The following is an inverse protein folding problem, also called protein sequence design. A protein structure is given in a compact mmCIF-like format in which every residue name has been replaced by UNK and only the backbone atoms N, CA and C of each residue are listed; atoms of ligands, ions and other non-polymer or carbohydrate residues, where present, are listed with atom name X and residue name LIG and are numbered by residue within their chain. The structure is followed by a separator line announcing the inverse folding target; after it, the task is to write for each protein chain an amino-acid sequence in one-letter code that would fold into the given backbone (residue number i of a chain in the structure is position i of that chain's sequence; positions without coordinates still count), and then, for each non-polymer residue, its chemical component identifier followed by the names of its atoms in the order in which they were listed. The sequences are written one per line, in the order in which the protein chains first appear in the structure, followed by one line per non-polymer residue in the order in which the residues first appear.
data_IF_726313014475
#
_entry.id   IF_726313014475
#
_cell.length_a   1.000
_cell.length_b   1.000
_cell.length_c   1.000
_cell.angle_alpha   90.00
_cell.angle_beta   90.00
_cell.angle_gamma   90.00
#
_symmetry.space_group_name_H-M   'P 1'
#
loop_
_entity.id
_entity.type
_entity.pdbx_description
1 polymer ?
#
# COMPACT_ATOMS: atom_id res chain seq x y z
N UNK A 1 3.56 -8.74 -10.61
CA UNK A 1 3.45 -7.89 -11.75
C UNK A 1 4.16 -6.48 -12.18
N UNK A 2 4.51 -6.25 -13.04
CA UNK A 2 5.78 -5.23 -13.12
C UNK A 2 5.05 -3.71 -13.01
N UNK A 3 3.97 -3.36 -12.55
CA UNK A 3 3.45 -2.07 -12.88
C UNK A 3 3.29 -2.40 -10.56
N UNK A 4 3.19 -3.38 -9.98
CA UNK A 4 3.28 -3.37 -8.66
C UNK A 4 4.40 -3.45 -8.45
N UNK A 5 5.79 -3.84 -9.16
CA UNK A 5 7.28 -3.92 -8.50
C UNK A 5 7.84 -2.63 -9.09
N UNK A 6 7.23 -1.85 -9.77
CA UNK A 6 7.50 -0.04 -10.24
C UNK A 6 6.79 0.48 -8.80
N UNK A 7 5.88 0.27 -8.51
CA UNK A 7 5.31 0.91 -7.14
C UNK A 7 5.82 0.68 -5.93
N UNK A 8 6.21 -0.59 -5.99
CA UNK A 8 7.33 -0.63 -4.63
C UNK A 8 8.55 -0.18 -4.83
N UNK A 9 8.85 -0.06 -5.44
CA UNK A 9 10.71 0.39 -6.05
C UNK A 9 10.72 2.26 -6.25
N UNK A 10 9.65 2.84 -7.03
CA UNK A 10 9.77 4.30 -7.42
C UNK A 10 9.26 4.91 -6.31
N UNK A 11 7.76 4.69 -6.17
CA UNK A 11 6.81 5.73 -5.39
C UNK A 11 7.09 6.50 -4.13
N UNK A 12 7.68 6.13 -3.08
CA UNK A 12 8.14 6.10 -1.41
C UNK A 12 8.44 7.29 -1.68
N UNK A 13 9.61 7.61 -2.67
CA UNK A 13 11.07 8.55 -2.47
C UNK A 13 9.67 10.26 -3.24
N UNK A 14 9.29 10.29 -4.32
CA UNK A 14 8.95 11.22 -4.63
C UNK A 14 7.63 11.00 -3.92
N UNK A 15 6.79 10.38 -3.02
CA UNK A 15 5.87 10.69 -1.92
C UNK A 15 6.66 11.42 -0.68
N UNK A 16 7.38 10.74 -0.35
CA UNK A 16 8.28 12.14 1.13
C UNK A 16 8.48 13.27 0.80
N UNK A 17 9.03 13.22 -0.52
CA UNK A 17 9.29 15.15 -1.01
C UNK A 17 8.20 16.10 -1.04
N UNK A 18 7.14 14.99 -2.09
CA UNK A 18 5.81 15.94 -1.64
C UNK A 18 5.33 16.04 -0.40
N UNK A 19 5.12 15.40 0.56
CA UNK A 19 4.92 15.58 1.92
C UNK A 19 5.37 16.39 2.45
N UNK A 20 6.92 16.73 3.21
CA UNK A 20 7.97 17.34 3.35
C UNK A 20 7.79 19.15 2.64
N UNK A 21 7.39 19.02 1.80
CA UNK A 21 7.21 20.28 0.54
C UNK A 21 5.63 20.76 1.14
N UNK A 22 4.72 20.05 1.10
CA UNK A 22 3.20 20.40 2.04
C UNK A 22 4.02 20.73 3.29
N UNK A 23 4.46 20.34 3.80
CA UNK A 23 4.68 20.76 5.69
C UNK A 23 5.32 21.90 5.94
N UNK A 24 6.17 21.87 4.63
CA UNK A 24 7.25 23.47 4.88
C UNK A 24 6.80 24.73 4.40
N UNK A 25 5.68 24.46 3.48
CA UNK A 25 4.51 25.32 2.77
C UNK A 25 3.68 25.40 4.11
N UNK A 26 3.29 25.40 5.05
CA UNK A 26 2.61 25.83 6.34
C UNK A 26 3.52 26.89 7.05
N UNK A 27 4.57 26.83 7.19
CA UNK A 27 5.71 27.61 7.88
C UNK A 27 6.35 29.10 7.70
N UNK A 28 5.40 29.70 6.25
CA UNK A 28 5.31 31.25 5.59
C UNK A 28 4.15 31.55 5.52
N UNK A 29 3.18 32.25 6.12
CA UNK A 29 2.46 32.60 6.01
C UNK A 29 1.54 32.76 5.25
N UNK A 30 1.27 31.27 4.43
CA UNK A 30 0.09 31.06 4.03
C UNK A 30 -0.42 29.61 4.19
N UNK A 31 -0.87 30.05 5.57
CA UNK A 31 -2.48 29.26 5.63
C UNK A 31 -2.71 27.92 5.66
N UNK A 32 -1.98 26.81 5.10
CA UNK A 32 -2.11 25.45 4.97
C UNK A 32 -1.45 24.91 6.39
N UNK A 33 -2.21 24.07 7.18
CA UNK A 33 -1.80 23.03 8.18
C UNK A 33 -0.87 21.56 7.50
N UNK A 34 0.32 21.10 8.48
CA UNK A 34 0.78 20.29 8.39
C UNK A 34 -0.07 19.13 7.66
N UNK A 35 0.26 18.09 6.49
CA UNK A 35 -0.48 16.59 6.69
C UNK A 35 -0.19 16.26 8.39
N UNK A 36 -1.83 15.76 8.33
CA UNK A 36 -2.57 15.42 9.70
C UNK A 36 -2.51 14.01 9.00
N UNK A 37 -2.66 13.58 8.03
CA UNK A 37 -3.29 11.96 7.73
C UNK A 37 -3.29 11.72 6.37
N UNK A 38 -3.24 10.75 6.59
CA UNK A 38 -3.33 9.84 4.73
C UNK A 38 -4.55 8.83 4.73
N UNK A 39 -5.13 9.31 3.43
CA UNK A 39 -5.26 8.64 2.89
C UNK A 39 -5.08 8.02 1.48
N UNK A 40 -5.09 6.90 1.27
CA UNK A 40 -4.29 5.77 -0.13
C UNK A 40 -5.24 4.78 -0.24
N UNK A 41 -5.48 4.35 -1.58
CA UNK A 41 -5.63 2.83 -2.17
C UNK A 41 -4.93 2.09 -1.25
N UNK A 42 -5.50 0.47 -1.56
CA UNK A 42 -4.70 -0.18 -1.19
C UNK A 42 -3.56 -0.68 -1.62
N UNK A 43 -3.89 -0.48 -3.08
CA UNK A 43 -2.68 -1.05 -4.16
C UNK A 43 -1.36 -0.01 -3.55
N UNK A 44 -1.31 1.07 -3.00
CA UNK A 44 -0.26 1.96 -2.89
C UNK A 44 0.30 1.62 -1.24
N UNK A 45 0.84 0.32 -0.89
CA UNK A 45 1.46 0.41 0.91
C UNK A 45 2.61 1.24 0.77
N UNK A 46 3.26 1.31 0.10
CA UNK A 46 4.21 2.19 0.27
C UNK A 46 3.91 3.00 1.01
N UNK A 47 2.48 3.85 1.12
CA UNK A 47 2.19 5.01 2.45
C UNK A 47 1.99 4.36 3.33
N UNK A 48 1.94 3.63 4.04
CA UNK A 48 2.44 3.03 5.29
C UNK A 48 3.42 3.43 5.40
N UNK A 49 4.61 3.24 4.80
CA UNK A 49 6.03 3.56 5.60
C UNK A 49 6.16 5.12 5.60
N UNK A 50 5.55 5.57 4.81
CA UNK A 50 5.78 7.36 5.08
C UNK A 50 4.77 7.68 5.96
N UNK A 51 3.24 7.52 6.22
CA UNK A 51 2.79 7.75 7.28
C UNK A 51 3.59 7.26 8.93
N UNK A 52 3.91 6.23 9.12
CA UNK A 52 4.89 5.40 9.82
C UNK A 52 6.19 6.85 10.35
N UNK A 53 6.77 6.99 9.40
CA UNK A 53 7.73 8.29 9.49
C UNK A 53 7.16 9.33 9.54
N UNK A 54 5.99 9.90 9.31
CA UNK A 54 5.29 11.25 10.32
C UNK A 54 5.06 10.86 11.21
N UNK A 55 4.43 9.55 11.95
CA UNK A 55 4.02 9.40 12.81
C UNK A 55 2.50 9.69 12.87
N UNK A 56 1.44 10.04 11.70
CA UNK A 56 0.47 10.37 11.45
C UNK A 56 -0.37 8.91 11.14
N UNK A 57 -2.51 9.46 11.46
CA UNK A 57 -2.80 7.80 11.10
C UNK A 57 -2.85 7.80 9.42
N UNK A 58 -2.89 6.61 8.98
CA UNK A 58 -3.51 6.24 7.56
C UNK A 58 -4.63 5.46 7.46
N UNK A 59 -6.00 5.96 6.36
CA UNK A 59 -6.71 4.82 5.84
C UNK A 59 -6.78 4.98 4.56
N UNK A 60 -6.01 3.38 4.37
CA UNK A 60 -6.48 2.42 3.05
C UNK A 60 -7.63 2.38 2.89
N UNK A 61 -7.82 2.84 1.32
CA UNK A 61 -8.98 2.90 0.37
C UNK A 61 -9.25 1.42 -0.55
N UNK A 62 -10.04 0.23 -0.50
CA UNK A 62 -10.38 -0.04 -1.21
C UNK A 62 -11.21 0.15 -2.08
N UNK A 63 -10.67 0.26 -3.43
CA UNK A 63 -11.51 1.15 -4.90
C UNK A 63 -12.25 0.12 -5.30
N UNK A 64 -11.84 -1.40 -5.55
CA UNK A 64 -12.76 -2.34 -6.10
C UNK A 64 -14.18 -2.81 -5.43
N UNK A 65 -15.07 -3.64 -5.82
CA UNK A 65 -16.13 -4.34 -5.35
C UNK A 65 -16.02 -4.94 -3.89
N UNK A 66 -16.66 -5.07 -2.98
CA UNK A 66 -16.86 -5.69 -1.82
C UNK A 66 -16.54 -7.14 -2.44
N UNK A 67 -17.11 -7.86 -3.33
CA UNK A 67 -16.66 -9.41 -3.83
C UNK A 67 -15.21 -9.49 -4.36
N UNK A 68 -14.50 -8.52 -4.21
CA UNK A 68 -12.61 -8.44 -5.06
C UNK A 68 -12.31 -8.06 -3.68
N UNK A 69 -12.57 -7.31 -2.81
CA UNK A 69 -12.04 -7.50 -1.24
C UNK A 69 -12.23 -8.71 -0.82
N UNK A 70 -13.40 -9.70 -1.12
CA UNK A 70 -13.54 -11.22 -0.31
C UNK A 70 -12.74 -12.01 -1.17
N UNK A 71 -12.38 -12.13 -2.26
CA UNK A 71 -11.67 -12.64 -3.13
C UNK A 71 -10.05 -12.13 -2.93
N UNK A 72 -9.21 -11.21 -2.75
CA UNK A 72 -8.25 -10.80 -2.00
C UNK A 72 -8.16 -11.16 -0.76
N UNK A 73 -8.85 -11.17 0.24
CA UNK A 73 -9.08 -11.44 1.89
C UNK A 73 -8.95 -13.13 1.59
N UNK A 74 -9.38 -14.11 0.90
CA UNK A 74 -9.44 -15.85 0.57
C UNK A 74 -8.38 -16.14 0.05
N UNK A 75 -7.69 -15.40 -0.61
CA UNK A 75 -6.32 -15.19 -1.51
C UNK A 75 -5.14 -16.88 -0.62
N UNK A 76 -5.14 -16.13 0.54
CA UNK A 76 -3.77 -16.91 1.44
C UNK A 76 -5.12 -18.89 1.86
N UNK A 77 -6.24 -18.59 1.82
CA UNK A 77 -6.83 -20.22 1.95
C UNK A 77 -6.41 -20.69 0.35
N UNK A 78 -6.73 -20.12 -0.49
CA UNK A 78 -6.43 -20.35 -1.89
C UNK A 78 -4.78 -20.96 -2.32
N UNK A 79 -4.08 -20.62 -1.63
CA UNK A 79 -2.92 -21.07 -1.66
C UNK A 79 -2.76 -22.41 -0.40
N UNK A 80 -3.23 -22.49 0.60
CA UNK A 80 -3.21 -23.14 1.44
C UNK A 80 -3.80 -24.70 1.05
N UNK A 81 -5.25 -24.55 -0.20
CA UNK A 81 -5.38 -25.24 -0.58
C UNK A 81 -5.22 -25.91 -1.81
N UNK A 82 -3.96 -25.05 -2.22
CA UNK A 82 -3.42 -25.62 -3.62
C UNK A 82 -3.99 -25.24 -4.84
N UNK A 83 -4.82 -24.67 -4.75
CA UNK A 83 -5.54 -23.86 -5.75
C UNK A 83 -4.41 -22.58 -6.39
N UNK A 84 -3.96 -22.34 -6.01
CA UNK A 84 -2.90 -20.67 -6.54
C UNK A 84 -1.75 -21.47 -5.98
N UNK A 85 -0.68 -21.17 -6.77
CA UNK A 85 -1.00 -20.14 -8.25
C UNK A 85 -1.04 -21.67 -9.31
N UNK A 86 -1.98 -20.99 -9.84
CA UNK A 86 -1.99 -22.23 -11.38
C UNK A 86 -1.09 -22.91 -11.96
N UNK A 87 -1.20 -24.26 -12.54
CA UNK A 87 0.21 -24.71 -12.96
C UNK A 87 0.51 -24.29 -14.00
N UNK A 88 1.97 -23.58 -14.23
CA UNK A 88 2.30 -22.67 -15.42
C UNK A 88 2.46 -21.37 -15.35
N UNK A 89 1.97 -20.86 -14.23
CA UNK A 89 2.12 -19.38 -13.72
C UNK A 89 3.50 -19.36 -13.13
N UNK A 90 4.31 -20.26 -12.37
CA UNK A 90 5.12 -20.08 -11.55
C UNK A 90 6.23 -19.23 -11.72
N UNK A 91 6.33 -18.79 -13.17
CA UNK A 91 7.72 -17.90 -13.19
C UNK A 91 7.62 -16.30 -12.74
N UNK A 92 6.29 -15.88 -11.93
CA UNK A 92 6.15 -14.52 -11.85
C UNK A 92 5.81 -14.07 -10.19
N UNK A 93 5.97 -15.60 -9.59
CA UNK A 93 4.86 -15.10 -8.26
C UNK A 93 6.21 -14.98 -7.03
N UNK A 94 7.09 -16.00 -7.21
CA UNK A 94 8.09 -15.72 -6.42
C UNK A 94 8.64 -14.27 -6.05
N UNK A 95 8.36 -13.21 -6.54
CA UNK A 95 9.21 -11.98 -6.11
C UNK A 95 8.35 -11.19 -6.04
N UNK A 96 7.29 -11.47 -5.75
CA UNK A 96 6.12 -10.61 -5.35
C UNK A 96 5.97 -10.87 -3.61
N UNK A 97 6.98 -10.96 -2.67
CA UNK A 97 6.26 -11.01 -1.15
C UNK A 97 5.51 -10.10 -0.87
N UNK A 98 4.02 -10.29 -1.41
CA UNK A 98 3.05 -9.45 -0.94
C UNK A 98 2.63 -9.62 1.23
N UNK A 99 3.49 -8.44 1.56
CA UNK A 99 3.95 -8.95 2.81
C UNK A 99 2.22 -8.27 3.76
N UNK A 100 1.61 -9.32 4.50
CA UNK A 100 0.72 -8.54 4.73
C UNK A 100 0.43 -8.19 6.12
N UNK A 101 1.78 -8.12 7.24
CA UNK A 101 1.58 -7.36 8.20
C UNK A 101 1.11 -6.20 8.27
N UNK A 102 0.87 -4.81 7.61
CA UNK A 102 0.41 -3.89 7.69
C UNK A 102 -1.23 -4.11 7.48
N UNK A 103 -1.70 -5.01 6.79
CA UNK A 103 -3.45 -5.09 6.62
C UNK A 103 -3.64 -5.62 8.11
N UNK A 104 -3.25 -6.06 9.08
CA UNK A 104 -4.11 -6.37 10.56
C UNK A 104 -4.80 -7.42 10.33
N UNK A 105 -4.58 -8.12 9.60
CA UNK A 105 -5.63 -9.49 9.50
C UNK A 105 -5.23 -10.45 10.99
N UNK A 106 -5.75 -11.25 11.26
CA UNK A 106 -5.32 -11.95 12.59
C UNK A 106 -4.25 -13.25 11.79
N UNK A 107 -3.30 -13.68 12.43
CA UNK A 107 -2.72 -14.87 11.91
C UNK A 107 -3.82 -16.20 12.04
#
# INVERSE_FOLDING_TARGET
PSLCRSIDLHCLVPFRDLLRRLNRSGHGGGGVPPVSCIVSDVSMCFTLDAAEELGIPEVMLWTSSSCGCLGMAQYDQLIQLGLVPFKGTLLSYSSTQYDRSHFGLPK
#
